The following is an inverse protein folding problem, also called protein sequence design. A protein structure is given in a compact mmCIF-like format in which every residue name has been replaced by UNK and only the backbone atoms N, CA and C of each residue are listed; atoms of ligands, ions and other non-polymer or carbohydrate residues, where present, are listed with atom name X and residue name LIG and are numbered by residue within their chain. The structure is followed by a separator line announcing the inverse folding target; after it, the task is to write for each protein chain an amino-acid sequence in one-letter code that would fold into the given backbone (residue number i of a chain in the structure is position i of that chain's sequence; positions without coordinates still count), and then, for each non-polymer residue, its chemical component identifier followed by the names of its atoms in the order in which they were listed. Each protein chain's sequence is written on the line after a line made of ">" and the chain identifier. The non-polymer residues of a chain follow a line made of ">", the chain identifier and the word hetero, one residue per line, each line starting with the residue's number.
data_IF_948664843123
#
_entry.id   IF_948664843123
#
_cell.length_a   1.000
_cell.length_b   1.000
_cell.length_c   1.000
_cell.angle_alpha   90.00
_cell.angle_beta   90.00
_cell.angle_gamma   90.00
#
_symmetry.space_group_name_H-M   'P 1'
#
loop_
_entity.id
_entity.type
_entity.pdbx_description
1 polymer ?
#
# COMPACT_ATOMS: atom_id res chain seq x y z
N UNK A 1 -5.72 4.98 4.96
CA UNK A 1 -5.00 3.81 5.19
C UNK A 1 -5.53 2.83 4.47
N UNK A 2 -4.59 2.03 3.99
CA UNK A 2 -4.97 0.22 3.55
C UNK A 2 -5.79 -0.52 4.35
N UNK A 3 -6.77 -0.57 4.12
CA UNK A 3 -8.11 -1.69 5.24
C UNK A 3 -7.39 -3.11 5.36
N UNK A 4 -6.80 -3.18 3.99
CA UNK A 4 -6.51 -4.82 3.29
C UNK A 4 -5.06 -5.09 4.07
N UNK A 5 -4.40 -4.43 4.11
CA UNK A 5 -3.28 -4.55 4.42
C UNK A 5 -3.07 -4.71 5.99
N UNK A 6 -3.76 -4.19 6.61
CA UNK A 6 -4.27 -3.99 8.34
C UNK A 6 -5.15 -5.21 9.08
N UNK A 7 -5.59 -5.52 7.91
CA UNK A 7 -6.20 -6.90 7.93
C UNK A 7 -5.48 -7.90 8.17
N UNK A 8 -4.60 -8.29 6.91
CA UNK A 8 -3.26 -8.79 7.03
C UNK A 8 -2.79 -9.18 8.07
N UNK A 9 -1.96 -7.78 8.76
CA UNK A 9 -1.25 -7.19 9.90
C UNK A 9 -1.92 -8.11 11.32
N UNK A 10 -3.32 -7.56 11.47
CA UNK A 10 -3.81 -8.15 12.23
C UNK A 10 -4.19 -9.80 12.22
N UNK A 11 -4.82 -10.43 11.40
CA UNK A 11 -4.42 -11.78 11.18
C UNK A 11 -3.16 -12.66 11.82
N UNK A 12 -2.16 -11.72 11.31
CA UNK A 12 -0.81 -12.44 10.91
C UNK A 12 -0.20 -11.66 12.43
N UNK A 13 -0.78 -11.23 13.73
CA UNK A 13 -0.38 -10.37 14.61
C UNK A 13 0.80 -11.55 15.88
N UNK A 14 0.75 -12.51 15.70
CA UNK A 14 1.79 -13.20 16.73
C UNK A 14 2.86 -13.53 15.78
N UNK A 15 3.55 -13.41 14.39
CA UNK A 15 4.32 -14.12 13.70
C UNK A 15 5.19 -12.79 13.19
N UNK A 16 4.63 -11.54 12.99
CA UNK A 16 4.73 -10.42 12.84
C UNK A 16 5.51 -9.84 13.59
N UNK A 17 5.24 -9.68 14.78
CA UNK A 17 5.90 -9.40 16.33
C UNK A 17 7.18 -9.98 16.43
N UNK A 18 6.65 -11.49 16.19
CA UNK A 18 8.01 -12.44 16.17
C UNK A 18 9.52 -12.18 15.76
N UNK A 19 9.46 -11.37 14.55
CA UNK A 19 10.07 -10.84 13.66
C UNK A 19 10.58 -9.42 13.40
N UNK A 20 11.57 -9.28 14.16
CA UNK A 20 12.26 -7.81 14.20
C UNK A 20 11.97 -6.95 13.11
N UNK A 21 12.99 -7.67 11.70
CA UNK A 21 12.69 -7.11 10.43
C UNK A 21 11.20 -6.69 9.83
N UNK A 22 10.04 -7.16 10.42
CA UNK A 22 8.76 -7.39 9.65
C UNK A 22 7.69 -6.37 10.79
N UNK A 23 8.15 -6.27 12.00
CA UNK A 23 8.02 -5.43 13.15
C UNK A 23 8.36 -4.27 12.36
N UNK A 24 9.48 -3.49 12.17
CA UNK A 24 9.80 -2.46 11.71
C UNK A 24 9.00 -2.00 10.67
N UNK A 25 8.63 -3.08 9.99
CA UNK A 25 8.72 -2.56 8.65
C UNK A 25 7.08 -2.22 8.62
N UNK A 26 6.02 -2.47 9.60
CA UNK A 26 4.74 -2.57 10.10
C UNK A 26 4.62 -1.26 10.61
N UNK A 27 5.48 -1.01 11.16
CA UNK A 27 6.08 0.42 11.93
C UNK A 27 6.11 1.52 11.11
N UNK A 28 7.55 1.40 10.06
CA UNK A 28 7.66 2.43 8.84
C UNK A 28 6.31 2.53 7.97
N UNK A 29 5.13 1.94 7.57
CA UNK A 29 4.35 1.39 7.25
C UNK A 29 3.27 2.83 7.90
N UNK A 30 3.11 2.54 8.75
CA UNK A 30 1.71 3.07 9.83
C UNK A 30 2.38 4.64 9.80
N UNK A 31 3.73 4.86 9.80
CA UNK A 31 4.34 6.51 10.28
C UNK A 31 4.14 6.95 8.92
N UNK A 32 4.38 6.59 8.18
CA UNK A 32 3.93 6.94 6.54
C UNK A 32 2.68 7.23 6.15
N UNK A 33 1.99 6.13 6.70
CA UNK A 33 0.36 6.63 6.19
C UNK A 33 0.22 7.64 7.04
N UNK A 34 0.61 8.31 8.52
CA UNK A 34 0.03 9.09 9.04
C UNK A 34 0.24 10.51 8.54
N UNK A 35 1.59 10.28 7.89
CA UNK A 35 1.90 11.49 7.72
C UNK A 35 1.27 11.66 5.76
N UNK A 36 0.76 10.65 5.45
CA UNK A 36 0.03 10.91 3.95
C UNK A 36 -0.98 11.37 5.29
N UNK A 37 -1.72 10.93 5.84
CA UNK A 37 -3.11 11.49 6.16
C UNK A 37 -3.04 13.46 6.35
N UNK A 38 -1.68 13.42 7.37
CA UNK A 38 -1.62 14.94 7.43
C UNK A 38 -1.67 15.65 5.97
N UNK A 39 -0.80 15.18 5.26
CA UNK A 39 -0.96 15.60 3.77
C UNK A 39 -2.18 16.22 3.18
N UNK A 40 -2.85 15.07 3.25
CA UNK A 40 -4.56 14.90 2.91
C UNK A 40 -5.08 16.03 3.66
N UNK A 41 -5.09 16.38 4.67
CA UNK A 41 -5.27 17.31 5.71
C UNK A 41 -5.21 18.87 5.00
N UNK A 42 -3.73 19.42 5.18
CA UNK A 42 -3.65 19.80 4.39
C UNK A 42 -4.02 20.42 2.95
N UNK A 43 -3.70 19.45 2.16
CA UNK A 43 -4.59 19.22 0.74
C UNK A 43 -5.98 19.62 0.57
N UNK A 44 -7.08 19.17 1.64
CA UNK A 44 -8.46 19.66 1.58
C UNK A 44 -8.41 20.96 2.43
N UNK A 45 -7.43 21.08 3.48
CA UNK A 45 -7.69 22.76 3.52
C UNK A 45 -7.42 23.71 2.26
N UNK A 46 -6.17 24.01 1.25
CA UNK A 46 -6.00 24.55 0.39
C UNK A 46 -7.28 24.24 -0.99
N UNK A 47 -8.40 22.95 -0.84
CA UNK A 47 -8.76 22.99 -1.85
C UNK A 47 -10.24 23.56 -1.26
N UNK A 48 -10.63 23.62 -0.27
CA UNK A 48 -11.60 24.68 0.68
C UNK A 48 -11.31 26.44 -0.22
N UNK A 49 -9.87 26.83 0.20
CA UNK A 49 -9.66 27.77 0.05
C UNK A 49 -9.73 28.09 -1.75
N UNK A 50 -9.21 27.47 -2.46
CA UNK A 50 -9.74 27.51 -3.56
C UNK A 50 -11.22 27.41 -4.21
N UNK A 51 -11.93 26.96 -3.71
CA UNK A 51 -13.44 26.33 -3.43
C UNK A 51 -13.99 28.31 -3.47
N UNK A 52 -13.53 28.97 -2.16
CA UNK A 52 -13.97 29.86 -1.58
C UNK A 52 -13.34 31.46 -2.59
N UNK A 53 -12.65 31.05 -3.05
CA UNK A 53 -11.95 32.10 -4.33
C UNK A 53 -12.57 31.80 -5.79
N UNK A 54 -13.05 30.77 -5.69
CA UNK A 54 -13.94 30.46 -7.30
C UNK A 54 -15.27 31.19 -6.84
N UNK A 55 -15.72 30.83 -5.91
CA UNK A 55 -16.75 31.47 -5.32
C UNK A 55 -16.98 32.67 -5.45
N UNK A 56 -16.08 33.51 -5.23
CA UNK A 56 -15.95 34.82 -5.21
C UNK A 56 -16.22 35.25 -6.57
N UNK A 57 -15.37 34.62 -7.34
CA UNK A 57 -14.70 35.01 -8.91
C UNK A 57 -16.26 34.74 -9.60
N UNK A 58 -17.32 33.77 -9.29
CA UNK A 58 -18.40 33.58 -9.97
C UNK A 58 -19.28 34.27 -9.04
N UNK A 59 -19.42 35.23 -8.10
CA UNK A 59 -20.53 36.15 -7.68
C UNK A 59 -19.62 37.38 -8.29
N UNK A 60 -18.40 37.95 -8.84
CA UNK A 60 -18.09 39.15 -9.74
C UNK A 60 -18.97 39.06 -10.24
N UNK A 61 -18.52 37.68 -11.28
CA UNK A 61 -19.20 37.52 -12.91
C UNK A 61 -20.29 37.95 -12.49
N UNK A 62 -21.69 37.57 -12.26
CA UNK A 62 -22.85 37.60 -11.81
C UNK A 62 -23.25 39.41 -11.48
N UNK A 63 -22.61 39.55 -10.21
CA UNK A 63 -22.69 41.07 -9.94
C UNK A 63 -22.09 41.64 -11.23
N UNK A 64 -21.21 42.11 -11.80
CA UNK A 64 -21.00 42.38 -13.53
C UNK A 64 -21.88 42.30 -14.58
N UNK A 65 -22.41 40.75 -14.97
CA UNK A 65 -23.95 40.83 -15.58
C UNK A 65 -24.80 41.99 -15.06
N UNK A 66 -24.86 41.75 -13.80
CA UNK A 66 -26.78 42.51 -13.49
C UNK A 66 -25.95 44.24 -13.51
N UNK A 67 -25.16 44.69 -13.22
CA UNK A 67 -24.83 46.45 -13.40
C UNK A 67 -24.22 46.20 -14.87
N UNK A 68 -23.83 45.28 -15.43
CA UNK A 68 -23.67 45.34 -16.76
C UNK A 68 -24.98 45.54 -17.79
N UNK A 69 -25.58 44.74 -17.81
CA UNK A 69 -27.03 44.64 -18.33
C UNK A 69 -28.19 45.12 -17.54
N UNK A 70 -27.98 45.43 -16.55
CA UNK A 70 -28.89 46.05 -15.77
C UNK A 70 -29.69 47.50 -16.27
N UNK A 71 -31.13 47.82 -16.15
CA UNK A 71 -31.24 49.15 -16.40
C UNK A 71 -31.09 50.31 -15.50
N UNK A 72 -30.30 50.81 -16.49
CA UNK A 72 -29.78 52.33 -15.78
C UNK A 72 -30.10 53.37 -16.64
N UNK A 73 -30.40 54.16 -15.73
CA UNK A 73 -31.26 55.72 -16.81
C UNK A 73 -30.19 55.88 -17.78
N UNK A 74 -30.99 56.55 -18.92
CA UNK A 74 -30.23 57.04 -20.04
C UNK A 74 -29.69 58.07 -19.98
N UNK A 75 -28.67 57.58 -19.84
CA UNK A 75 -27.10 58.78 -19.98
C UNK A 75 -26.29 58.53 -18.10
N UNK A 76 -26.41 57.78 -17.96
CA UNK A 76 -25.92 57.15 -16.33
C UNK A 76 -24.48 56.53 -16.92
N UNK A 77 -23.19 56.54 -16.27
CA UNK A 77 -22.28 55.80 -16.38
C UNK A 77 -22.68 54.77 -15.77
N UNK A 78 -22.53 53.95 -16.20
CA UNK A 78 -22.42 52.37 -15.49
C UNK A 78 -21.27 52.36 -14.14
N UNK A 79 -21.58 52.28 -13.21
CA UNK A 79 -21.08 52.15 -12.24
C UNK A 79 -21.05 50.68 -11.38
N UNK A 80 -19.75 49.88 -11.42
CA UNK A 80 -19.24 48.55 -11.30
C UNK A 80 -18.77 48.63 -9.67
N UNK A 81 -19.83 49.05 -8.66
CA UNK A 81 -18.95 48.87 -7.52
C UNK A 81 -18.81 47.68 -6.98
N UNK A 82 -20.13 47.17 -7.06
CA UNK A 82 -19.89 45.55 -6.44
C UNK A 82 -18.81 44.58 -7.06
N UNK A 83 -19.04 44.79 -8.06
CA UNK A 83 -18.01 43.80 -8.76
C UNK A 83 -16.61 44.10 -8.77
N UNK A 84 -16.10 45.57 -8.39
CA UNK A 84 -14.92 45.49 -8.00
C UNK A 84 -14.78 45.48 -6.19
N UNK A 85 -15.50 45.38 -5.55
CA UNK A 85 -15.67 45.10 -4.44
C UNK A 85 -15.60 43.67 -4.55
N UNK A 86 -16.47 42.79 -4.92
CA UNK A 86 -15.87 41.32 -5.05
C UNK A 86 -14.10 40.62 -5.46
N UNK A 87 -13.70 41.74 -6.39
CA UNK A 87 -12.78 42.06 -6.86
C UNK A 87 -11.36 41.83 -5.95
N UNK A 88 -11.78 42.76 -5.46
CA UNK A 88 -10.67 43.20 -4.06
C UNK A 88 -10.58 42.13 -3.08
N UNK A 89 -12.08 41.69 -2.60
CA UNK A 89 -12.26 40.08 -1.78
C UNK A 89 -11.46 39.32 -2.34
N UNK A 90 -11.30 39.09 -4.16
CA UNK A 90 -10.50 37.85 -4.68
C UNK A 90 -9.02 38.29 -4.22
N UNK A 91 -8.51 39.62 -4.48
CA UNK A 91 -7.03 39.80 -4.54
C UNK A 91 -6.65 39.53 -2.30
N UNK A 92 -7.58 39.96 -1.84
CA UNK A 92 -7.49 39.62 -0.34
C UNK A 92 -7.32 38.12 0.21
N UNK A 93 -7.90 37.23 -0.74
CA UNK A 93 -8.18 35.73 -0.51
C UNK A 93 -7.04 35.05 -0.96
N UNK A 94 -5.73 35.76 -1.70
CA UNK A 94 -4.70 35.54 -1.73
C UNK A 94 -4.57 33.83 -2.69
N UNK A 95 -3.41 33.25 -2.26
CA UNK A 95 -3.24 32.21 -3.34
C UNK A 95 -3.34 30.87 -2.19
N UNK A 96 -4.70 29.88 -3.25
CA UNK A 96 -4.95 28.58 -1.94
C UNK A 96 -4.03 27.89 -1.74
N UNK A 97 -2.62 27.60 -2.83
CA UNK A 97 -1.49 26.85 -2.31
C UNK A 97 -0.46 27.69 -1.52
N UNK A 98 -0.50 27.83 -0.06
CA UNK A 98 0.48 28.80 1.06
C UNK A 98 1.63 27.51 0.80
N UNK A 99 2.93 28.18 1.34
CA UNK A 99 4.20 27.44 2.02
C UNK A 99 4.27 26.18 2.74
N UNK A 100 3.21 27.20 3.70
CA UNK A 100 3.05 25.38 4.68
C UNK A 100 2.65 23.99 3.44
N UNK A 101 1.48 24.54 2.96
CA UNK A 101 1.26 23.22 1.47
C UNK A 101 2.50 22.69 1.09
N UNK A 102 3.43 22.95 0.47
CA UNK A 102 4.71 23.09 0.08
C UNK A 102 5.90 22.10 0.80
N UNK A 103 5.62 22.61 2.38
CA UNK A 103 6.38 22.11 3.25
C UNK A 103 5.95 20.31 3.53
N UNK A 104 4.70 20.42 3.93
CA UNK A 104 3.99 18.72 4.34
C UNK A 104 4.56 18.20 3.17
N UNK A 105 3.83 18.64 1.57
CA UNK A 105 3.77 17.86 0.37
C UNK A 105 6.08 17.28 0.31
N UNK A 106 6.43 18.30 0.52
CA UNK A 106 7.90 17.77 0.02
C UNK A 106 8.35 16.75 1.28
N UNK A 107 8.30 17.18 2.14
CA UNK A 107 8.62 16.24 3.70
C UNK A 107 7.88 14.93 3.17
N UNK A 108 6.62 14.61 2.97
CA UNK A 108 5.92 13.59 2.82
C UNK A 108 6.19 12.84 1.44
N UNK A 109 6.38 13.36 0.33
CA UNK A 109 7.30 13.06 -1.00
C UNK A 109 8.96 11.99 -0.50
N UNK A 110 9.37 13.38 -0.13
CA UNK A 110 10.85 12.53 0.59
C UNK A 110 10.90 11.32 1.26
N UNK A 111 10.18 11.01 2.51
CA UNK A 111 9.79 10.28 3.54
C UNK A 111 9.19 8.98 2.44
N UNK A 112 8.32 8.85 1.35
CA UNK A 112 7.87 8.09 0.88
C UNK A 112 8.89 7.71 -0.11
N UNK A 113 9.75 8.44 -0.56
CA UNK A 113 10.76 7.78 -1.80
C UNK A 113 11.95 6.80 -0.84
N UNK A 114 12.15 7.45 0.91
CA UNK A 114 13.20 6.85 1.34
C UNK A 114 12.48 4.98 2.03
N UNK A 115 10.87 5.36 2.41
CA UNK A 115 10.23 4.34 2.79
C UNK A 115 10.16 2.99 1.64
N UNK A 116 10.26 3.72 0.25
CA UNK A 116 10.38 2.43 -1.00
C UNK A 116 11.87 2.26 -1.12
N UNK A 117 13.00 2.57 -0.59
CA UNK A 117 14.24 2.04 -0.93
C UNK A 117 14.25 0.96 0.47
N UNK A 118 13.86 1.65 1.48
CA UNK A 118 14.10 0.73 2.42
C UNK A 118 12.98 -0.61 2.19
N UNK A 119 12.14 -0.99 1.89
CA UNK A 119 11.19 -1.63 1.45
C UNK A 119 11.97 -2.48 0.10
N UNK A 120 12.36 -2.03 -0.77
CA UNK A 120 12.87 -2.27 -1.87
C UNK A 120 14.39 -3.67 -1.69
N UNK A 121 14.99 -2.78 -0.15
CA UNK A 121 16.28 -3.10 0.17
C UNK A 121 15.95 -4.67 1.20
N UNK A 122 14.63 -4.16 2.03
CA UNK A 122 14.17 -5.86 2.67
C UNK A 122 13.80 -6.68 2.08
N UNK A 123 12.74 -6.75 0.66
CA UNK A 123 12.48 -7.27 0.11
C UNK A 123 13.85 -8.01 -1.09
N UNK A 124 14.41 -8.08 -1.34
CA UNK A 124 15.65 -8.04 -2.02
C UNK A 124 16.28 -9.25 -0.81
N UNK A 125 16.30 -9.02 0.65
CA UNK A 125 17.08 -9.92 1.43
C UNK A 125 15.98 -11.19 1.62
N UNK A 126 14.29 -10.85 1.98
CA UNK A 126 13.84 -11.90 1.60
C UNK A 126 13.45 -12.56 0.35
N UNK A 127 13.86 -12.37 -0.63
CA UNK A 127 13.92 -13.37 -2.00
C UNK A 127 15.09 -13.83 -2.65
N UNK A 128 16.30 -13.20 -1.31
CA UNK A 128 17.68 -13.80 -1.54
C UNK A 128 17.24 -15.48 -0.09
N UNK A 129 16.71 -14.82 0.99
CA UNK A 129 16.16 -16.21 1.65
C UNK A 129 15.45 -16.81 1.36
N UNK A 130 14.30 -16.85 0.70
CA UNK A 130 13.79 -17.72 -0.19
C UNK A 130 14.34 -18.77 -1.00
N UNK A 131 14.97 -18.07 -2.07
CA UNK A 131 16.00 -18.45 -2.65
C UNK A 131 17.09 -19.46 -2.43
N UNK A 132 17.38 -19.39 -0.98
CA UNK A 132 18.40 -20.60 -0.71
C UNK A 132 17.49 -21.17 -0.14
N UNK A 133 16.35 -21.44 0.56
CA UNK A 133 15.74 -22.66 0.98
C UNK A 133 14.94 -23.42 -0.11
N UNK A 134 14.52 -22.75 -0.93
CA UNK A 134 14.07 -23.69 -2.85
C UNK A 134 15.47 -24.28 -2.93
N UNK A 135 16.47 -24.18 -3.01
CA UNK A 135 17.33 -24.10 -3.30
C UNK A 135 18.07 -25.86 -2.49
N UNK A 136 17.64 -25.88 -1.11
CA UNK A 136 17.88 -26.59 0.26
C UNK A 136 16.92 -27.67 -0.21
N UNK A 137 15.73 -26.92 -0.43
CA UNK A 137 14.57 -28.46 -0.68
C UNK A 137 14.97 -28.97 -1.84
N UNK A 138 15.30 -28.40 -2.56
CA UNK A 138 15.86 -29.41 -3.83
C UNK A 138 17.03 -30.50 -3.85
N UNK A 139 17.88 -29.89 -2.99
CA UNK A 139 19.48 -30.56 -2.72
C UNK A 139 18.72 -31.94 -1.48
N UNK A 140 17.76 -31.47 -0.73
CA UNK A 140 17.75 -32.77 0.30
C UNK A 140 16.22 -33.28 -0.07
N UNK A 141 15.69 -33.34 -1.53
CA UNK A 141 15.04 -33.81 -2.59
C UNK A 141 15.39 -34.85 -3.13
N UNK A 142 16.87 -34.36 -3.45
CA UNK A 142 17.66 -35.51 -4.72
C UNK A 142 18.07 -35.88 -3.44
N UNK A 143 18.87 -35.90 -2.37
CA UNK A 143 19.41 -36.94 -1.40
C UNK A 143 18.78 -37.69 -0.96
N UNK A 144 17.01 -37.08 -0.83
CA UNK A 144 16.48 -38.28 -0.38
C UNK A 144 15.85 -39.50 -1.51
N UNK A 145 15.83 -38.82 -2.54
CA UNK A 145 15.99 -39.50 -3.37
C UNK A 145 16.93 -40.54 -4.24
N UNK A 146 18.15 -40.38 -3.76
CA UNK A 146 19.59 -40.86 -3.77
C UNK A 146 19.67 -42.15 -2.78
N UNK A 147 19.04 -41.81 -1.48
CA UNK A 147 18.90 -43.02 -0.20
C UNK A 147 17.86 -43.81 -0.25
N UNK A 148 16.55 -43.43 -1.29
CA UNK A 148 16.21 -44.41 -1.60
C UNK A 148 16.25 -45.54 -2.52
N UNK A 149 17.09 -44.93 -3.52
CA UNK A 149 17.32 -46.08 -4.56
C UNK A 149 18.79 -47.16 -4.04
N UNK A 150 19.46 -46.26 -3.82
CA UNK A 150 20.50 -46.85 -2.47
C UNK A 150 19.93 -48.23 -1.61
N UNK A 151 19.08 -48.18 -0.78
CA UNK A 151 18.73 -48.90 -0.06
C UNK A 151 17.62 -50.32 -0.93
N UNK A 152 17.15 -50.00 -2.35
CA UNK A 152 16.64 -50.63 -2.87
C UNK A 152 17.58 -51.43 -3.48
N UNK A 153 18.58 -50.74 -4.08
CA UNK A 153 19.75 -52.02 -4.62
C UNK A 153 20.80 -53.14 -3.93
N UNK A 154 20.54 -52.76 -2.50
CA UNK A 154 21.15 -53.65 -1.77
C UNK A 154 20.76 -54.73 -0.86
N UNK A 155 19.10 -55.36 -1.57
CA UNK A 155 18.47 -56.47 -1.24
C UNK A 155 17.86 -56.26 -0.08
N UNK A 156 16.98 -55.51 -0.02
CA UNK A 156 16.14 -55.62 1.11
C UNK A 156 14.94 -55.86 0.47
N UNK A 157 14.38 -56.87 0.13
CA UNK A 157 13.13 -57.25 -0.62
C UNK A 157 12.09 -56.53 0.00
N UNK A 158 11.39 -55.32 -0.89
CA UNK A 158 9.95 -54.96 -0.91
C UNK A 158 9.57 -53.52 -0.55
N UNK A 159 9.40 -52.50 -1.00
CA UNK A 159 8.55 -51.47 -0.35
C UNK A 159 7.86 -50.90 -1.70
N UNK A 160 6.58 -51.63 -1.46
CA UNK A 160 5.42 -51.50 -2.67
C UNK A 160 5.10 -49.58 -2.63
N UNK A 161 5.27 -49.09 -3.17
CA UNK A 161 4.63 -47.64 -3.56
C UNK A 161 4.88 -46.66 -2.66
N UNK A 162 5.61 -45.23 -2.41
CA UNK A 162 6.08 -44.52 -1.42
C UNK A 162 4.64 -43.46 -1.59
N UNK A 163 3.35 -43.36 -1.63
CA UNK A 163 2.73 -42.51 -1.76
C UNK A 163 2.62 -41.00 -0.80
N UNK A 164 3.19 -40.25 -1.55
CA UNK A 164 3.76 -38.97 -1.01
C UNK A 164 2.72 -37.97 -0.26
N UNK A 165 2.90 -38.03 1.15
CA UNK A 165 2.50 -37.08 2.37
C UNK A 165 3.45 -36.62 3.18
N UNK A 166 4.26 -35.81 3.12
CA UNK A 166 5.19 -35.51 4.50
C UNK A 166 4.40 -34.29 4.36
N UNK A 167 4.05 -34.27 5.99
CA UNK A 167 3.39 -32.99 6.86
C UNK A 167 4.70 -32.68 7.60
N UNK A 168 4.82 -31.72 7.63
CA UNK A 168 6.19 -30.78 8.09
C UNK A 168 6.36 -30.59 9.68
N UNK A 169 6.54 -31.51 10.17
CA UNK A 169 6.97 -32.26 11.57
C UNK A 169 7.52 -33.14 11.48
N UNK A 170 8.62 -33.71 10.22
CA UNK A 170 9.45 -34.89 10.50
C UNK A 170 9.63 -36.43 10.86
N UNK A 171 8.43 -37.19 10.70
CA UNK A 171 8.17 -38.15 11.03
C UNK A 171 7.48 -38.53 10.13
N UNK A 172 8.50 -39.63 9.45
CA UNK A 172 7.25 -40.53 8.30
C UNK A 172 6.71 -41.40 9.18
N UNK A 173 5.32 -41.73 9.11
CA UNK A 173 4.92 -42.89 9.72
C UNK A 173 4.37 -43.37 7.94
N UNK A 174 4.82 -45.02 8.28
CA UNK A 174 5.27 -46.07 7.13
C UNK A 174 3.31 -46.59 7.39
N UNK A 175 2.36 -46.43 6.62
CA UNK A 175 0.68 -46.80 6.45
C UNK A 175 1.13 -48.27 6.02
N UNK A 176 0.95 -49.32 6.23
CA UNK A 176 1.08 -50.39 5.20
C UNK A 176 -0.33 -50.93 5.20
N UNK A 177 -0.69 -50.97 4.13
CA UNK A 177 -2.08 -51.59 3.53
C UNK A 177 -2.03 -52.82 2.89
N UNK A 178 -2.38 -53.47 3.91
CA UNK A 178 -2.47 -55.22 3.74
C UNK A 178 -3.39 -55.24 2.17
N UNK A 179 -2.73 -55.61 0.91
CA UNK A 179 -3.83 -56.03 -0.01
C UNK A 179 -4.65 -57.75 -0.15
N UNK A 180 -5.08 -58.12 0.88
CA UNK A 180 -5.76 -59.54 0.37
C UNK A 180 -6.48 -60.02 -0.79
N UNK A 181 -5.79 -60.84 -1.72
CA UNK A 181 -5.97 -61.67 -2.42
C UNK A 181 -6.98 -62.57 -2.12
N UNK A 182 -8.56 -62.23 -2.56
CA UNK A 182 -9.10 -63.47 -1.98
C UNK A 182 -9.17 -64.23 -3.54
N UNK A 183 -8.97 -65.50 -3.93
CA UNK A 183 -9.38 -66.35 -5.29
C UNK A 183 -10.77 -66.69 -4.72
N UNK A 184 -11.46 -66.29 -5.86
CA UNK A 184 -12.78 -67.23 -6.04
C UNK A 184 -12.77 -67.27 -7.65
#
# INVERSE_FOLDING_TARGET
>A
MNQEVVKIILQTKRDIWKNKELSDLVDDYFENSLLTLDFCTSLDACLKRAGHIESIINVALRKFQEEHYGVSEEGSVKNYTRTLEELRNFKTAGDPFTSEFFKVFNSVYAQQLLMLERLQAKKRKLDRKLRKLKAWRKVSNDIRSGFCISFDMLGGGGCRHCSTGCDGSGSCSCRATRINGQMA
#
